data_IF_431111713696
#
_entry.id   IF_431111713696
#
_cell.length_a   1.000
_cell.length_b   1.000
_cell.length_c   1.000
_cell.angle_alpha   90.00
_cell.angle_beta   90.00
_cell.angle_gamma   90.00
#
_symmetry.space_group_name_H-M   'P 1'
#
loop_
_entity.id
_entity.type
_entity.pdbx_description
1 polymer ?
#
# COMPACT_ATOMS: atom_id res chain seq x y z
N UNK A 1 3.69 9.18 -17.00
CA UNK A 1 4.18 9.19 -15.24
C UNK A 1 5.59 8.92 -14.78
N UNK A 2 6.08 7.64 -15.09
CA UNK A 2 7.56 7.34 -13.64
C UNK A 2 8.84 8.14 -14.55
N UNK A 3 8.87 8.73 -15.56
CA UNK A 3 10.05 8.76 -16.55
C UNK A 3 9.88 10.57 -15.96
N UNK A 4 8.75 11.68 -15.78
CA UNK A 4 8.08 13.07 -15.32
C UNK A 4 8.86 12.79 -13.66
N UNK A 5 8.30 11.81 -13.10
CA UNK A 5 8.62 11.87 -11.76
C UNK A 5 10.01 12.04 -11.41
N UNK A 6 10.98 10.85 -12.25
CA UNK A 6 12.01 10.76 -11.69
C UNK A 6 12.86 12.30 -12.34
N UNK A 7 12.47 12.86 -13.17
CA UNK A 7 13.01 14.61 -13.77
C UNK A 7 12.49 15.03 -12.34
N UNK A 8 11.52 15.33 -12.39
CA UNK A 8 10.95 16.41 -10.87
C UNK A 8 11.82 16.15 -9.54
N UNK A 9 12.03 14.53 -8.99
CA UNK A 9 12.78 14.47 -8.09
C UNK A 9 14.12 14.60 -8.25
N UNK A 10 14.34 14.37 -9.41
CA UNK A 10 16.30 15.00 -9.79
C UNK A 10 16.53 16.26 -9.79
N UNK A 11 15.29 17.02 -9.61
CA UNK A 11 15.17 18.68 -9.67
C UNK A 11 15.30 18.95 -8.31
N UNK A 12 14.46 18.41 -8.18
CA UNK A 12 14.23 19.10 -6.36
C UNK A 12 15.38 18.29 -5.69
N UNK A 13 16.28 17.40 -5.78
CA UNK A 13 17.67 17.38 -5.50
C UNK A 13 18.95 17.88 -5.77
N UNK A 14 18.44 18.63 -6.39
CA UNK A 14 19.50 19.82 -7.35
C UNK A 14 19.25 21.19 -5.77
N UNK A 15 17.59 21.00 -6.08
CA UNK A 15 17.32 22.34 -4.56
C UNK A 15 17.94 22.34 -3.49
N UNK A 16 18.27 20.79 -3.36
CA UNK A 16 18.87 19.88 -2.13
C UNK A 16 17.95 19.85 -0.92
N UNK A 17 16.69 19.45 -1.84
CA UNK A 17 15.69 18.34 -0.99
C UNK A 17 16.08 16.76 -0.90
N UNK A 18 15.97 16.59 0.23
CA UNK A 18 16.24 15.12 0.72
C UNK A 18 15.34 14.40 1.62
N UNK A 19 14.59 13.31 1.00
CA UNK A 19 13.50 12.72 1.65
C UNK A 19 12.73 11.70 0.86
N UNK A 20 12.03 11.81 1.17
CA UNK A 20 10.57 10.96 0.10
C UNK A 20 9.56 11.83 -0.15
N UNK A 21 9.48 12.09 -1.75
CA UNK A 21 8.33 12.54 -1.90
C UNK A 21 7.86 12.02 -3.27
N UNK A 22 6.22 12.31 -2.79
CA UNK A 22 4.74 11.38 -4.09
C UNK A 22 5.10 12.68 -5.02
N UNK A 23 4.52 11.88 -6.69
CA UNK A 23 4.17 13.08 -7.33
C UNK A 23 2.65 12.47 -7.65
N UNK A 24 1.99 13.62 -7.90
CA UNK A 24 0.66 13.11 -7.97
C UNK A 24 0.25 13.39 -9.82
N UNK A 25 -0.22 12.69 -10.36
CA UNK A 25 -0.69 12.81 -11.30
C UNK A 25 -2.39 12.57 -12.52
N UNK A 26 -2.42 13.20 -13.32
CA UNK A 26 -4.02 12.98 -13.67
C UNK A 26 -3.20 12.57 -15.48
N UNK A 27 -3.93 11.60 -15.41
CA UNK A 27 -4.04 11.11 -16.87
C UNK A 27 -5.09 11.27 -17.71
N UNK A 28 -5.31 11.84 -19.17
CA UNK A 28 -6.17 11.99 -20.03
C UNK A 28 -5.79 11.79 -21.69
N UNK A 29 -6.78 11.70 -22.41
CA UNK A 29 -6.53 11.83 -23.65
C UNK A 29 -6.74 12.88 -23.97
N UNK A 30 -5.42 13.48 -24.89
CA UNK A 30 -5.52 14.92 -25.40
C UNK A 30 -6.49 14.76 -27.00
N UNK A 31 -7.38 15.36 -27.03
CA UNK A 31 -8.43 16.11 -27.64
C UNK A 31 -7.63 15.72 -29.74
N UNK A 32 -6.85 16.32 -29.71
CA UNK A 32 -6.30 16.76 -31.01
C UNK A 32 -5.61 15.82 -31.30
N UNK A 33 -5.07 14.71 -30.33
CA UNK A 33 -4.28 13.79 -31.16
C UNK A 33 -4.79 12.12 -30.76
N UNK A 34 -5.29 11.96 -29.57
CA UNK A 34 -6.11 10.81 -29.37
C UNK A 34 -4.91 10.17 -28.45
N UNK A 35 -4.07 10.49 -28.26
CA UNK A 35 -2.81 10.19 -26.86
C UNK A 35 -3.16 9.96 -25.68
N UNK A 36 -3.01 8.83 -25.38
CA UNK A 36 -2.66 9.01 -23.38
C UNK A 36 -1.41 10.22 -23.04
N UNK A 37 -1.87 11.26 -22.26
CA UNK A 37 -0.93 12.36 -21.90
C UNK A 37 -1.34 12.09 -20.61
N UNK A 38 -0.38 12.96 -19.62
CA UNK A 38 -0.16 13.32 -18.23
C UNK A 38 0.32 14.20 -17.77
N UNK A 39 -0.78 15.29 -16.62
CA UNK A 39 -0.31 16.35 -15.75
C UNK A 39 -0.09 16.16 -14.87
N UNK A 40 1.09 16.67 -13.68
CA UNK A 40 1.65 17.00 -12.90
C UNK A 40 0.03 17.52 -12.22
N UNK A 41 -0.06 17.31 -11.18
CA UNK A 41 -1.24 17.72 -10.58
C UNK A 41 -0.73 18.42 -9.01
N UNK A 42 0.21 17.65 -8.31
CA UNK A 42 0.84 17.60 -7.08
C UNK A 42 1.87 17.01 -6.61
N UNK A 43 3.09 17.60 -6.03
CA UNK A 43 4.11 17.16 -5.49
C UNK A 43 3.88 17.25 -3.56
N UNK A 44 4.03 15.78 -3.25
CA UNK A 44 4.09 15.94 -1.48
C UNK A 44 5.36 15.17 -1.04
N UNK A 45 5.87 16.50 -0.97
CA UNK A 45 7.37 16.35 -0.20
C UNK A 45 7.84 15.60 1.45
N UNK A 46 6.94 14.65 1.54
CA UNK A 46 6.54 14.27 3.38
C UNK A 46 6.12 12.59 3.22
N UNK A 47 6.53 11.65 3.84
CA UNK A 47 5.90 10.33 3.86
C UNK A 47 4.25 10.31 3.78
N UNK A 48 3.68 9.90 3.17
CA UNK A 48 2.60 9.95 2.66
C UNK A 48 1.51 8.27 3.16
N UNK A 49 0.30 8.39 2.52
CA UNK A 49 -0.48 7.09 3.15
C UNK A 49 0.16 5.89 2.61
N UNK A 50 0.27 6.21 1.00
CA UNK A 50 0.99 5.50 0.11
C UNK A 50 2.40 4.61 0.11
N UNK A 51 3.20 5.55 1.12
CA UNK A 51 4.75 5.06 1.27
C UNK A 51 4.83 4.09 2.28
N UNK A 52 4.09 3.78 3.43
CA UNK A 52 4.12 2.75 3.94
C UNK A 52 3.66 1.11 3.29
N UNK A 53 2.65 1.19 2.69
CA UNK A 53 2.12 0.05 2.05
C UNK A 53 3.33 -0.73 0.73
N UNK A 54 3.38 0.67 0.09
CA UNK A 54 4.56 0.57 -0.99
C UNK A 54 6.06 -0.16 -0.46
N UNK A 55 6.62 0.55 0.65
CA UNK A 55 7.45 0.17 1.47
C UNK A 55 7.37 -1.66 1.88
N UNK A 56 6.74 -2.00 2.70
CA UNK A 56 5.82 -3.01 2.60
C UNK A 56 6.25 -4.25 1.47
N UNK A 57 5.59 -3.94 0.55
CA UNK A 57 5.23 -4.83 -0.72
C UNK A 57 7.03 -4.77 -1.33
N UNK A 58 7.74 -4.06 -1.32
CA UNK A 58 9.11 -4.12 -1.88
C UNK A 58 9.97 -4.55 -0.96
N UNK A 59 9.61 -4.39 0.75
CA UNK A 59 10.61 -4.70 1.83
C UNK A 59 10.14 -6.47 1.84
N UNK A 60 9.16 -7.15 1.23
CA UNK A 60 8.18 -8.37 1.97
C UNK A 60 8.62 -9.38 0.39
N UNK A 61 8.88 -8.14 -1.11
CA UNK A 61 9.11 -9.20 -2.12
C UNK A 61 10.53 -9.09 -2.49
N UNK A 62 11.69 -8.05 -1.64
CA UNK A 62 13.04 -8.54 -1.42
C UNK A 62 13.30 -10.11 -0.77
N UNK A 63 12.38 -10.08 0.44
CA UNK A 63 12.81 -11.27 1.59
C UNK A 63 12.07 -12.21 0.77
N UNK A 64 11.31 -12.73 0.09
CA UNK A 64 10.58 -13.63 -0.72
C UNK A 64 11.36 -14.06 -1.96
N UNK A 65 11.49 -13.58 -2.88
CA UNK A 65 12.00 -13.54 -4.13
C UNK A 65 13.65 -14.54 -3.71
N UNK A 66 14.62 -14.47 -2.89
CA UNK A 66 15.91 -15.26 -3.24
C UNK A 66 15.25 -17.07 -2.45
N UNK A 67 14.33 -16.82 -1.68
CA UNK A 67 13.61 -18.19 -1.23
C UNK A 67 12.84 -19.15 -1.88
N UNK A 68 12.22 -18.29 -3.60
CA UNK A 68 11.41 -18.72 -3.91
C UNK A 68 10.09 -18.99 -3.99
N UNK A 69 9.69 -18.25 -2.49
CA UNK A 69 8.76 -17.62 -2.17
C UNK A 69 7.62 -16.90 -3.09
N UNK A 70 5.99 -17.01 -3.24
CA UNK A 70 5.85 -16.11 -3.59
C UNK A 70 5.85 -14.68 -3.49
N UNK A 71 5.29 -13.50 -4.94
CA UNK A 71 6.12 -12.29 -4.82
C UNK A 71 4.39 -12.00 -4.64
N UNK A 72 3.90 -10.64 -4.01
CA UNK A 72 3.37 -9.80 -3.80
C UNK A 72 3.23 -8.66 -5.06
N UNK A 73 2.09 -9.09 -6.01
CA UNK A 73 1.39 -8.12 -6.91
C UNK A 73 0.50 -6.90 -6.86
N UNK A 74 -0.07 -7.41 -6.03
CA UNK A 74 -1.04 -6.14 -5.89
C UNK A 74 -1.33 -5.83 -3.66
N UNK A 75 -1.76 -4.83 -3.69
CA UNK A 75 -1.93 -4.46 -2.49
C UNK A 75 -3.29 -3.27 -2.48
N UNK A 76 -3.84 -3.72 -1.12
CA UNK A 76 -4.91 -2.25 -0.54
C UNK A 76 -4.69 -2.16 0.97
N UNK A 77 -4.48 -0.53 1.09
CA UNK A 77 -4.45 0.04 2.01
C UNK A 77 -5.80 0.77 2.42
N UNK A 78 -6.15 0.47 4.24
CA UNK A 78 -7.13 1.01 4.13
C UNK A 78 -7.12 1.36 5.97
N UNK A 79 -7.91 2.57 6.44
CA UNK A 79 -8.44 2.32 8.03
C UNK A 79 -9.48 1.57 8.20
N UNK A 80 -9.72 0.71 9.18
CA UNK A 80 -10.73 0.13 9.69
C UNK A 80 -10.82 0.42 10.82
N UNK A 81 -12.14 0.05 11.75
CA UNK A 81 -12.64 0.14 13.03
C UNK A 81 -12.55 -0.76 13.79
N UNK A 82 -11.80 -1.60 14.00
CA UNK A 82 -11.79 -2.89 14.28
C UNK A 82 -12.60 -3.04 15.88
N UNK A 83 -13.99 -3.57 15.90
CA UNK A 83 -14.45 -4.07 17.02
C UNK A 83 -13.77 -5.34 18.27
N UNK A 84 -12.06 -5.72 17.57
CA UNK A 84 -11.86 -6.55 19.23
C UNK A 84 -11.12 -5.42 19.74
N UNK A 85 -10.88 -6.05 21.34
CA UNK A 85 -10.76 -4.99 22.02
C UNK A 85 -9.22 -5.55 22.31
N UNK A 86 -8.42 -6.69 22.11
CA UNK A 86 -6.87 -6.50 22.48
C UNK A 86 -6.52 -7.18 20.92
N UNK A 87 -4.82 -6.78 21.08
CA UNK A 87 -4.35 -7.85 19.92
C UNK A 87 -4.40 -9.38 19.81
N UNK A 88 -4.52 -9.93 21.05
CA UNK A 88 -4.40 -11.14 21.37
C UNK A 88 -5.81 -11.40 20.30
N UNK A 89 -7.34 -10.76 21.01
CA UNK A 89 -8.68 -11.24 20.35
C UNK A 89 -8.41 -11.18 18.97
N UNK A 90 -7.54 -10.34 18.19
CA UNK A 90 -7.76 -9.37 16.58
C UNK A 90 -6.63 -10.89 15.97
N UNK A 91 -5.46 -11.66 16.88
CA UNK A 91 -5.02 -13.01 16.44
C UNK A 91 -6.31 -13.85 16.09
N UNK A 92 -6.86 -14.39 17.51
CA UNK A 92 -7.51 -15.23 17.47
C UNK A 92 -8.99 -15.39 16.54
N UNK A 93 -9.32 -14.02 16.12
CA UNK A 93 -10.53 -14.15 15.21
C UNK A 93 -9.97 -14.16 14.33
N UNK A 94 -9.30 -13.23 13.81
CA UNK A 94 -8.40 -12.77 12.28
C UNK A 94 -7.04 -13.42 11.97
N UNK A 95 -6.63 -14.78 12.64
CA UNK A 95 -5.07 -15.01 12.86
C UNK A 95 -5.01 -15.92 11.48
N UNK A 96 -5.74 -16.92 10.57
CA UNK A 96 -5.63 -17.21 9.45
C UNK A 96 -5.77 -15.96 8.41
N UNK A 97 -6.54 -14.96 8.47
CA UNK A 97 -6.39 -13.84 7.71
C UNK A 97 -5.60 -12.90 7.73
N UNK A 98 -4.65 -12.90 8.47
CA UNK A 98 -2.99 -12.58 8.69
C UNK A 98 -2.39 -13.07 7.49
N UNK A 99 -1.24 -11.88 7.41
CA UNK A 99 0.12 -12.24 6.09
C UNK A 99 0.68 -13.13 6.20
N UNK A 100 0.67 -14.27 5.84
CA UNK A 100 1.35 -15.92 5.59
C UNK A 100 2.37 -15.71 4.47
N UNK A 101 4.06 -15.55 4.73
CA UNK A 101 4.96 -15.60 4.17
C UNK A 101 5.10 -16.88 3.03
N UNK A 102 4.39 -17.72 3.22
CA UNK A 102 4.71 -19.37 2.48
C UNK A 102 3.48 -18.92 1.60
N UNK A 103 2.60 -18.06 1.71
CA UNK A 103 1.60 -18.06 0.28
C UNK A 103 1.89 -16.85 -0.13
N UNK A 104 2.49 -15.50 0.56
CA UNK A 104 2.64 -14.09 0.24
C UNK A 104 1.15 -13.23 -0.23
N UNK A 105 0.26 -14.38 0.84
CA UNK A 105 -1.16 -13.31 0.89
C UNK A 105 -1.31 -13.13 2.39
N UNK A 106 -2.71 -12.38 2.58
CA UNK A 106 -3.00 -11.92 3.77
C UNK A 106 -2.82 -9.66 4.11
N UNK A 107 -3.30 -10.10 5.65
CA UNK A 107 -3.26 -8.83 5.84
C UNK A 107 -2.40 -8.35 7.30
N UNK A 108 -1.85 -7.09 6.84
CA UNK A 108 -1.14 -6.71 8.01
C UNK A 108 -1.64 -5.56 8.81
N UNK A 109 -2.05 -5.19 9.57
CA UNK A 109 -2.08 -4.32 10.52
C UNK A 109 -0.68 -3.37 10.76
N UNK A 110 -0.70 -2.14 10.77
CA UNK A 110 0.69 -1.55 10.78
C UNK A 110 0.18 0.08 11.64
N UNK A 111 -0.57 0.47 11.75
CA UNK A 111 -0.68 1.25 12.38
C UNK A 111 -2.09 1.39 13.15
N UNK A 112 -1.93 0.74 14.44
CA UNK A 112 -2.92 0.50 15.89
C UNK A 112 -3.13 1.50 16.60
N UNK A 113 -4.16 1.93 16.58
CA UNK A 113 -4.59 2.96 17.48
C UNK A 113 -5.35 2.01 18.89
N UNK A 114 -6.11 2.70 19.89
CA UNK A 114 -6.66 2.26 20.95
C UNK A 114 -7.85 1.22 20.62
N UNK A 115 -7.26 -0.37 20.53
CA UNK A 115 -8.59 -0.76 20.61
C UNK A 115 -9.77 -0.88 21.64
N UNK A 116 -10.99 -0.99 21.42
CA UNK A 116 -11.45 -0.98 20.15
C UNK A 116 -12.11 0.59 19.56
N UNK A 117 -11.68 1.60 20.58
CA UNK A 117 -12.08 2.84 20.13
C UNK A 117 -11.55 3.87 18.61
N UNK A 118 -9.82 3.25 18.47
CA UNK A 118 -9.00 3.69 17.61
C UNK A 118 -9.12 3.02 16.15
N UNK A 119 -8.01 3.74 15.32
CA UNK A 119 -8.24 3.35 13.92
C UNK A 119 -6.96 2.41 14.17
N UNK A 120 -7.38 1.90 12.86
CA UNK A 120 -6.42 0.48 12.56
C UNK A 120 -6.06 0.83 10.91
N UNK A 121 -4.70 1.28 10.66
CA UNK A 121 -4.18 0.86 9.12
C UNK A 121 -3.68 -0.04 9.08
N UNK A 122 -4.31 -1.01 8.08
CA UNK A 122 -3.87 -2.37 7.59
C UNK A 122 -3.60 -1.79 6.05
N UNK A 123 -3.16 -3.09 5.68
CA UNK A 123 -2.60 -3.52 4.15
C UNK A 123 -2.78 -5.11 3.67
N UNK A 124 -3.67 -4.87 2.88
CA UNK A 124 -4.30 -6.30 2.43
C UNK A 124 -3.08 -6.41 1.23
N UNK A 125 -2.78 -7.99 0.86
CA UNK A 125 -1.91 -8.09 0.19
C UNK A 125 -2.04 -9.57 -0.73
N UNK A 126 -1.39 -9.50 -2.12
CA UNK A 126 -1.64 -10.65 -2.44
C UNK A 126 -1.30 -10.38 -4.06
N UNK A 127 -1.64 -11.41 -4.85
CA UNK A 127 -0.94 -11.65 -6.20
C UNK A 127 -1.71 -10.88 -6.87
N UNK A 128 -3.31 -10.47 -7.05
CA UNK A 128 -4.02 -10.39 -8.14
C UNK A 128 -4.84 -9.17 -7.44
N UNK A 129 -5.59 -7.84 -8.19
CA UNK A 129 -6.02 -6.87 -7.62
C UNK A 129 -7.51 -7.50 -6.75
N UNK A 130 -8.26 -8.48 -7.31
CA UNK A 130 -9.77 -9.15 -7.43
C UNK A 130 -9.42 -9.37 -6.11
N UNK A 131 -8.68 -10.33 -5.70
CA UNK A 131 -8.00 -11.68 -4.76
C UNK A 131 -7.79 -10.78 -3.30
N UNK A 132 -7.33 -9.44 -3.81
CA UNK A 132 -7.18 -8.21 -2.67
C UNK A 132 -7.75 -7.55 -1.74
N UNK A 133 -8.86 -7.07 -2.70
CA UNK A 133 -10.09 -6.44 -2.63
C UNK A 133 -10.60 -8.08 -1.61
N UNK A 134 -11.35 -9.57 -2.24
CA UNK A 134 -11.70 -10.09 -1.80
C UNK A 134 -11.67 -10.41 -0.67
N UNK A 135 -9.96 -10.67 0.07
CA UNK A 135 -9.71 -10.57 0.99
C UNK A 135 -9.74 -9.46 2.16
N UNK A 136 -10.12 -8.28 1.64
CA UNK A 136 -10.18 -7.19 2.19
C UNK A 136 -11.33 -6.95 3.08
N UNK A 137 -12.84 -7.78 2.02
CA UNK A 137 -14.11 -7.73 2.47
C UNK A 137 -14.20 -8.67 3.49
N UNK A 138 -13.70 -9.78 3.54
CA UNK A 138 -13.86 -11.00 4.44
C UNK A 138 -12.82 -10.49 5.60
N UNK A 139 -11.80 -9.88 5.86
CA UNK A 139 -11.29 -9.30 7.05
C UNK A 139 -12.14 -8.43 8.07
N UNK A 140 -12.53 -7.50 6.86
CA UNK A 140 -13.71 -6.76 7.64
C UNK A 140 -14.70 -6.69 8.00
N UNK A 141 -15.46 -8.23 7.39
CA UNK A 141 -16.50 -8.58 8.08
C UNK A 141 -16.48 -9.54 9.46
N UNK A 142 -14.97 -9.49 9.92
CA UNK A 142 -14.63 -9.99 11.22
C UNK A 142 -13.70 -9.76 12.56
N UNK A 143 -13.11 -8.31 11.97
CA UNK A 143 -12.17 -7.42 12.75
C UNK A 143 -13.16 -6.83 13.28
#
# INVERSE_FOLDING_TARGET
>A
MLRSARTYAEWLQTEGYTGVVGFDFVEYVHPDTGRPQHVLAEINARVNEATYPSFLVEHLNAAQAPRGQPLIHAFRSAKVSPKVRSLTELREVCGQLLFNPETGLGVIPYNIGRLPYGRCDVVALGDSRRGVEDLFEIFCEVI
#
